data_IF_783182607767
#
_entry.id   IF_783182607767
#
_cell.length_a   1.000
_cell.length_b   1.000
_cell.length_c   1.000
_cell.angle_alpha   90.00
_cell.angle_beta   90.00
_cell.angle_gamma   90.00
#
_symmetry.space_group_name_H-M   'P 1'
#
loop_
_entity.id
_entity.type
_entity.pdbx_description
1 polymer ?
#
# COMPACT_ATOMS: atom_id res chain seq x y z
N UNK A 1 -1.32 -13.34 -13.71
CA UNK A 1 -1.93 -11.91 -14.06
C UNK A 1 -2.92 -11.41 -13.15
N UNK A 2 -2.65 -10.33 -12.09
CA UNK A 2 -3.41 -9.95 -11.13
C UNK A 2 -5.00 -9.58 -12.04
N UNK A 3 -5.79 -9.03 -10.54
CA UNK A 3 -7.19 -8.53 -11.17
C UNK A 3 -6.47 -7.07 -11.27
N UNK A 4 -6.38 -6.52 -11.23
CA UNK A 4 -5.89 -5.06 -11.73
C UNK A 4 -4.85 -4.88 -13.25
N UNK A 5 -4.17 -5.98 -13.13
CA UNK A 5 -3.70 -6.16 -14.83
C UNK A 5 -4.23 -6.65 -16.02
N UNK A 6 -5.52 -7.30 -15.59
CA UNK A 6 -6.58 -8.05 -16.15
C UNK A 6 -7.87 -6.91 -16.57
N UNK A 7 -7.76 -5.67 -15.56
CA UNK A 7 -8.48 -4.62 -16.07
C UNK A 7 -7.66 -3.58 -16.73
N UNK A 8 -6.31 -3.21 -16.34
CA UNK A 8 -5.77 -2.28 -17.36
C UNK A 8 -5.61 -2.77 -18.65
N UNK A 9 -5.27 -4.52 -19.27
CA UNK A 9 -5.32 -4.38 -20.56
C UNK A 9 -6.76 -4.67 -21.31
N UNK A 10 -7.82 -4.88 -20.25
CA UNK A 10 -9.38 -4.70 -20.97
C UNK A 10 -9.65 -3.05 -20.80
N UNK A 11 -8.90 -2.31 -20.29
CA UNK A 11 -9.02 -0.36 -20.74
C UNK A 11 -8.30 -0.37 -21.85
N UNK A 12 -6.70 -0.81 -22.16
CA UNK A 12 -6.19 -0.93 -23.22
C UNK A 12 -6.48 -1.66 -24.55
N UNK A 13 -7.19 -2.17 -24.39
CA UNK A 13 -8.30 -2.67 -25.70
C UNK A 13 -9.15 -1.85 -26.32
N UNK A 14 -10.25 -1.33 -25.27
CA UNK A 14 -11.11 -0.28 -25.62
C UNK A 14 -10.90 1.13 -25.88
N UNK A 15 -10.16 1.43 -25.48
CA UNK A 15 -9.02 2.63 -26.46
C UNK A 15 -8.32 2.03 -27.62
N UNK A 16 -7.95 1.47 -28.24
CA UNK A 16 -7.82 0.44 -29.12
C UNK A 16 -9.34 0.44 -29.92
N UNK A 17 -10.14 0.30 -29.72
CA UNK A 17 -11.73 0.20 -30.10
C UNK A 17 -12.06 1.41 -30.89
N UNK A 18 -11.63 2.49 -29.40
CA UNK A 18 -12.04 3.83 -29.69
C UNK A 18 -11.14 4.64 -31.12
N UNK A 19 -10.06 4.00 -30.65
CA UNK A 19 -9.11 4.77 -32.21
C UNK A 19 -9.82 4.54 -33.47
N UNK A 20 -10.01 3.30 -33.53
CA UNK A 20 -10.66 2.33 -34.87
C UNK A 20 -11.61 3.26 -35.00
N UNK A 21 -12.59 3.84 -33.92
CA UNK A 21 -13.65 4.07 -34.45
C UNK A 21 -13.84 6.03 -35.23
N UNK A 22 -12.49 6.26 -34.39
CA UNK A 22 -11.97 7.91 -34.44
C UNK A 22 -11.60 7.86 -35.87
N UNK A 23 -10.84 6.51 -36.26
CA UNK A 23 -10.40 6.53 -38.03
C UNK A 23 -11.05 6.47 -38.68
N UNK A 24 -12.77 6.04 -38.41
CA UNK A 24 -13.98 5.72 -39.52
C UNK A 24 -14.39 7.04 -39.33
N UNK A 25 -14.77 7.74 -38.41
CA UNK A 25 -15.10 9.28 -38.55
C UNK A 25 -14.59 9.76 -39.11
N UNK A 26 -13.11 10.21 -39.03
CA UNK A 26 -11.89 11.01 -40.34
C UNK A 26 -12.35 10.01 -41.75
N UNK A 27 -12.39 8.70 -42.11
CA UNK A 27 -12.84 8.62 -43.66
C UNK A 27 -14.33 8.98 -43.93
N UNK A 28 -15.28 8.92 -43.06
CA UNK A 28 -16.37 9.43 -43.42
C UNK A 28 -16.46 11.02 -43.68
N UNK A 29 -15.77 11.97 -43.15
CA UNK A 29 -15.21 13.10 -43.21
C UNK A 29 -14.54 13.38 -44.47
N UNK A 30 -13.80 12.65 -44.71
CA UNK A 30 -12.68 12.52 -45.98
C UNK A 30 -13.71 12.39 -47.21
N UNK A 31 -14.65 11.37 -46.86
CA UNK A 31 -15.58 11.13 -47.98
C UNK A 31 -17.13 11.99 -48.63
N UNK A 32 -17.15 12.51 -47.43
CA UNK A 32 -18.04 13.86 -47.57
C UNK A 32 -17.13 14.88 -48.53
N UNK A 33 -15.44 15.54 -48.04
CA UNK A 33 -15.20 16.25 -48.81
C UNK A 33 -14.71 15.88 -50.16
N UNK A 34 -14.48 14.76 -50.12
CA UNK A 34 -14.53 14.13 -51.80
C UNK A 34 -15.95 13.86 -52.21
N UNK A 35 -17.04 14.60 -51.77
CA UNK A 35 -18.42 14.45 -52.67
C UNK A 35 -19.13 13.13 -52.68
N UNK A 36 -18.59 12.17 -51.97
CA UNK A 36 -18.93 10.52 -52.52
C UNK A 36 -20.30 10.49 -51.75
N UNK A 37 -20.44 10.91 -50.16
CA UNK A 37 -21.42 11.24 -49.77
C UNK A 37 -22.15 12.52 -49.17
N UNK A 38 -23.35 13.01 -48.94
CA UNK A 38 -24.09 13.71 -48.91
C UNK A 38 -23.42 14.32 -47.08
N UNK A 39 -23.83 15.73 -47.01
CA UNK A 39 -23.78 16.18 -45.25
C UNK A 39 -24.86 15.32 -44.38
N UNK A 40 -25.85 15.16 -45.30
CA UNK A 40 -27.07 14.64 -43.96
C UNK A 40 -26.46 12.97 -43.68
N UNK A 41 -25.68 12.49 -44.82
CA UNK A 41 -25.65 11.17 -44.37
C UNK A 41 -24.03 11.10 -43.49
N UNK A 42 -23.07 11.74 -43.55
CA UNK A 42 -22.08 12.20 -42.60
C UNK A 42 -22.15 12.78 -41.61
N UNK A 43 -23.45 13.46 -41.31
CA UNK A 43 -23.95 13.48 -40.13
C UNK A 43 -24.23 12.56 -39.21
N UNK A 44 -25.20 11.87 -40.09
CA UNK A 44 -26.01 10.28 -39.85
C UNK A 44 -24.69 8.99 -38.93
N UNK A 45 -24.00 8.94 -40.12
CA UNK A 45 -23.06 7.97 -40.13
C UNK A 45 -22.15 8.73 -38.28
N UNK A 46 -21.46 9.97 -38.34
CA UNK A 46 -20.53 10.44 -37.50
C UNK A 46 -21.05 10.47 -36.32
N UNK A 47 -22.76 10.99 -36.41
CA UNK A 47 -23.10 10.28 -34.81
C UNK A 47 -23.27 8.61 -34.31
N UNK A 48 -23.98 7.72 -35.21
CA UNK A 48 -23.86 6.68 -34.83
C UNK A 48 -21.97 6.16 -34.33
N UNK A 49 -21.35 6.49 -34.75
CA UNK A 49 -20.06 5.99 -34.81
C UNK A 49 -19.92 6.92 -33.15
N UNK A 50 -19.66 8.13 -33.41
CA UNK A 50 -19.46 8.90 -31.96
C UNK A 50 -20.39 8.41 -30.74
N UNK A 51 -21.31 7.94 -30.71
CA UNK A 51 -22.06 7.18 -29.82
C UNK A 51 -21.69 6.02 -29.25
N UNK A 52 -21.26 5.54 -30.18
CA UNK A 52 -20.17 4.10 -29.85
C UNK A 52 -19.31 4.02 -29.10
N UNK A 53 -18.15 5.64 -29.50
CA UNK A 53 -17.19 6.03 -29.10
C UNK A 53 -17.77 6.25 -27.38
N UNK A 54 -18.28 6.83 -27.36
CA UNK A 54 -19.09 7.37 -25.84
C UNK A 54 -19.52 6.02 -24.93
N UNK A 55 -20.22 5.40 -25.59
CA UNK A 55 -20.55 4.17 -24.75
C UNK A 55 -18.95 3.38 -24.45
N UNK A 56 -18.19 3.30 -25.42
CA UNK A 56 -16.78 2.71 -25.14
C UNK A 56 -16.21 3.39 -23.76
N UNK A 57 -15.97 4.58 -24.14
CA UNK A 57 -15.45 5.94 -22.77
C UNK A 57 -16.28 5.32 -21.59
N UNK A 58 -17.74 5.51 -21.91
CA UNK A 58 -18.13 5.06 -20.24
C UNK A 58 -17.96 3.98 -19.63
N UNK A 59 -17.48 3.10 -20.55
CA UNK A 59 -17.24 1.71 -20.27
C UNK A 59 -15.88 1.56 -19.24
N UNK A 60 -14.77 2.31 -20.06
CA UNK A 60 -13.09 2.54 -19.56
C UNK A 60 -13.48 3.25 -18.21
N UNK A 61 -13.88 3.99 -17.99
CA UNK A 61 -14.48 5.21 -16.76
C UNK A 61 -14.95 4.31 -15.29
N UNK A 62 -15.69 3.06 -15.93
CA UNK A 62 -16.33 2.19 -15.01
C UNK A 62 -14.89 1.49 -14.27
N UNK A 63 -14.59 0.75 -15.40
CA UNK A 63 -13.42 0.13 -15.29
C UNK A 63 -12.30 0.49 -14.40
N UNK A 64 -11.69 2.02 -14.88
CA UNK A 64 -11.10 3.04 -13.82
C UNK A 64 -11.56 2.81 -12.49
N UNK A 65 -12.31 3.22 -12.15
CA UNK A 65 -13.18 3.51 -11.21
C UNK A 65 -12.77 2.19 -10.44
N UNK A 66 -13.18 0.95 -10.63
CA UNK A 66 -12.58 -0.53 -10.17
C UNK A 66 -11.27 -1.09 -9.77
N UNK A 67 -10.34 -0.27 -10.54
CA UNK A 67 -8.86 -0.54 -10.64
C UNK A 67 -8.63 0.32 -9.84
N UNK A 68 -9.22 1.37 -9.57
CA UNK A 68 -8.70 2.58 -8.65
C UNK A 68 -9.13 1.98 -6.85
N UNK A 69 -10.09 1.58 -7.37
CA UNK A 69 -10.96 0.98 -6.05
C UNK A 69 -9.80 -0.64 -5.30
N UNK A 70 -9.42 -0.83 -6.32
CA UNK A 70 -8.49 -2.35 -6.14
C UNK A 70 -6.94 -1.46 -5.50
N UNK A 71 -6.62 -0.28 -6.62
CA UNK A 71 -5.31 -0.19 -5.92
C UNK A 71 -5.49 0.58 -4.22
N UNK A 72 -6.53 1.43 -4.34
CA UNK A 72 -6.50 1.82 -2.82
C UNK A 72 -6.56 0.94 -1.86
N UNK A 73 -7.33 -0.45 -1.70
CA UNK A 73 -7.51 -1.22 -0.81
C UNK A 73 -6.18 -2.25 -0.86
N UNK A 74 -5.37 -2.20 -1.66
CA UNK A 74 -4.04 -2.72 -1.45
C UNK A 74 -3.06 -1.76 -0.67
N UNK A 75 -3.56 -0.44 -0.85
CA UNK A 75 -2.45 0.64 -0.36
C UNK A 75 -2.79 0.68 1.32
N UNK A 76 -4.20 0.41 1.43
CA UNK A 76 -4.59 0.62 3.17
C UNK A 76 -4.59 -1.00 3.71
N UNK A 77 -4.10 -1.86 3.27
CA UNK A 77 -3.76 -3.15 3.57
C UNK A 77 -2.07 -3.30 3.82
N UNK A 78 -1.46 -2.87 3.41
CA UNK A 78 0.43 -2.24 3.04
C UNK A 78 0.53 -1.07 4.59
N UNK A 79 -0.39 0.13 4.27
CA UNK A 79 -0.52 0.31 5.63
C UNK A 79 -0.36 -0.18 7.10
N UNK A 80 -1.77 -0.94 6.77
CA UNK A 80 -2.33 -2.15 8.07
C UNK A 80 -1.17 -2.64 8.71
N UNK A 81 -0.18 -3.55 7.36
CA UNK A 81 0.84 -3.98 7.75
C UNK A 81 1.91 -3.39 8.69
N UNK A 82 2.40 -2.25 7.66
CA UNK A 82 3.34 -1.74 8.39
C UNK A 82 3.49 -1.19 9.67
N UNK A 83 2.00 -0.66 9.96
CA UNK A 83 1.87 -0.44 11.54
C UNK A 83 1.81 -1.60 12.22
N UNK A 84 1.33 -2.41 12.15
CA UNK A 84 1.67 -3.98 12.83
C UNK A 84 2.78 -4.35 13.00
N UNK A 85 3.65 -3.82 11.86
CA UNK A 85 5.18 -4.12 12.15
C UNK A 85 6.05 -3.30 13.11
N UNK A 86 5.34 -1.70 12.93
CA UNK A 86 6.10 -0.86 13.74
C UNK A 86 5.42 -1.23 15.24
N UNK A 87 4.61 -1.44 15.88
CA UNK A 87 3.75 -1.82 17.08
C UNK A 87 4.87 -2.75 17.59
N UNK A 88 4.66 -4.36 16.99
CA UNK A 88 5.68 -4.66 17.13
C UNK A 88 6.89 -4.55 17.36
N UNK A 89 7.75 -3.86 16.84
CA UNK A 89 9.15 -3.35 16.76
C UNK A 89 8.98 -2.65 18.10
N UNK A 90 8.13 -1.84 18.48
CA UNK A 90 7.82 -0.87 20.03
C UNK A 90 7.70 -2.01 20.57
N UNK A 91 6.98 -2.94 20.77
CA UNK A 91 6.63 -3.70 22.13
C UNK A 91 8.04 -5.01 22.40
N UNK A 92 8.58 -5.33 21.05
CA UNK A 92 9.57 -5.63 21.33
C UNK A 92 10.84 -5.12 21.92
N UNK A 93 11.08 -3.81 21.71
CA UNK A 93 12.10 -2.62 22.53
C UNK A 93 11.79 -2.28 24.19
N UNK A 94 10.51 -2.36 24.27
CA UNK A 94 10.21 -2.50 25.62
C UNK A 94 10.15 -3.53 25.93
N UNK A 95 9.84 -4.37 25.77
CA UNK A 95 10.27 -5.46 26.48
C UNK A 95 12.04 -6.10 26.58
N UNK A 96 12.58 -5.39 26.04
CA UNK A 96 13.78 -5.65 26.18
C UNK A 96 14.85 -4.69 27.30
N UNK A 97 14.12 -3.56 27.43
CA UNK A 97 14.35 -2.30 28.56
C UNK A 97 14.00 -2.94 29.95
N UNK A 98 12.65 -3.26 29.41
CA UNK A 98 12.11 -3.87 31.06
C UNK A 98 13.04 -5.11 31.56
N UNK A 99 13.64 -6.30 30.89
CA UNK A 99 14.27 -7.20 30.79
C UNK A 99 15.76 -6.76 31.37
N UNK A 100 16.16 -5.77 30.93
CA UNK A 100 17.86 -4.62 31.33
C UNK A 100 17.84 -3.84 32.26
N UNK A 101 16.13 -3.44 33.06
CA UNK A 101 16.14 -3.07 33.93
C UNK A 101 15.92 -4.31 35.13
N UNK A 102 15.06 -4.87 35.13
CA UNK A 102 15.04 -6.38 36.49
C UNK A 102 16.38 -6.66 35.91
N UNK A 103 17.50 -6.86 35.61
CA UNK A 103 18.55 -7.62 35.46
C UNK A 103 19.45 -6.47 36.06
N UNK A 104 19.31 -5.34 36.00
CA UNK A 104 20.22 -4.14 36.74
C UNK A 104 19.87 -4.09 38.22
N UNK A 105 18.68 -4.14 38.79
CA UNK A 105 18.11 -4.37 39.73
C UNK A 105 18.39 -5.55 40.72
N UNK A 106 18.38 -7.02 40.07
CA UNK A 106 18.89 -8.05 40.90
C UNK A 106 20.32 -7.97 40.56
N UNK A 107 21.18 -7.54 39.82
CA UNK A 107 22.52 -7.06 40.18
C UNK A 107 23.20 -5.72 41.46
N UNK A 108 21.97 -5.38 41.28
CA UNK A 108 22.06 -4.19 42.73
C UNK A 108 21.79 -4.93 44.11
N UNK A 109 20.90 -5.65 44.22
CA UNK A 109 20.69 -6.54 45.35
C UNK A 109 21.55 -7.34 45.78
N UNK A 110 22.17 -8.00 44.81
CA UNK A 110 23.22 -8.85 45.19
C UNK A 110 24.48 -8.60 45.45
N UNK A 111 25.14 -6.91 44.70
CA UNK A 111 26.27 -6.31 45.53
C UNK A 111 25.63 -6.14 46.60
N UNK A 112 24.42 -5.06 47.39
CA UNK A 112 24.15 -4.81 48.42
C UNK A 112 24.23 -6.05 49.86
N UNK A 113 23.32 -7.05 49.20
CA UNK A 113 23.48 -8.70 49.71
C UNK A 113 24.96 -8.99 50.13
N UNK A 114 25.90 -8.75 49.12
CA UNK A 114 27.69 -9.33 49.36
C UNK A 114 28.48 -8.02 50.48
N UNK A 115 27.71 -7.15 50.30
CA UNK A 115 28.80 -5.74 50.67
C UNK A 115 28.53 -5.74 52.55
N UNK A 116 26.82 -6.52 52.86
CA UNK A 116 26.56 -6.35 54.11
C UNK A 116 27.15 -7.61 54.43
N UNK A 117 26.96 -8.91 54.08
CA UNK A 117 28.07 -10.17 54.55
C UNK A 117 29.37 -9.74 55.09
N UNK A 118 29.95 -8.92 54.01
CA UNK A 118 31.20 -8.60 54.01
C UNK A 118 31.68 -7.68 55.15
N UNK A 119 30.33 -6.84 55.90
CA UNK A 119 30.41 -6.06 57.01
C UNK A 119 30.78 -7.09 58.19
N UNK A 120 29.51 -7.91 58.05
CA UNK A 120 29.40 -8.61 59.13
C UNK A 120 30.42 -9.63 59.73
N UNK A 121 31.29 -10.21 58.92
CA UNK A 121 32.46 -11.08 58.72
C UNK A 121 33.69 -10.13 59.39
N UNK A 122 33.59 -8.85 59.05
CA UNK A 122 34.84 -7.97 59.88
C UNK A 122 34.64 -7.34 61.09
N UNK A 123 33.24 -7.19 61.40
CA UNK A 123 33.09 -7.06 62.83
C UNK A 123 33.12 -8.36 64.04
N UNK A 124 33.14 -9.73 63.46
CA UNK A 124 33.44 -10.95 64.05
C UNK A 124 35.37 -11.37 64.49
N UNK A 125 35.54 -10.96 62.62
CA UNK A 125 37.15 -10.98 63.26
C UNK A 125 37.88 -9.85 64.12
N UNK A 126 37.26 -8.81 64.86
CA UNK A 126 37.65 -8.02 65.59
C UNK A 126 37.23 -8.33 67.01
N UNK A 127 35.77 -9.36 67.22
CA UNK A 127 36.22 -9.69 68.81
C UNK A 127 37.31 -11.20 69.10
N UNK A 128 37.14 -11.85 67.72
CA UNK A 128 38.59 -12.96 68.05
C UNK A 128 39.70 -12.42 68.67
N UNK A 129 40.01 -11.22 68.33
CA UNK A 129 41.72 -10.66 68.69
C UNK A 129 41.84 -9.81 70.09
N UNK A 130 40.61 -10.44 70.56
CA UNK A 130 40.78 -9.37 72.04
C UNK A 130 40.87 -10.04 73.65
N UNK A 131 40.74 -11.43 73.01
CA UNK A 131 41.42 -12.88 74.02
C UNK A 131 42.64 -13.47 74.31
#
# INVERSE_FOLDING_TARGET
MGKIEKITKRIEKLHKGIGKIEEKIEEINKKCGAHKITKAERERLKRKHSAKADGLRGRIRHLERIRLGYEKKMKEEERKKEEKLEDEKKRKKELKQKKEKEKKEKTEDKETEEFKKGKEEKAGEKEMKIK
#
